data_IF_738142013169
#
_entry.id   IF_738142013169
#
_cell.length_a   1.000
_cell.length_b   1.000
_cell.length_c   1.000
_cell.angle_alpha   90.00
_cell.angle_beta   90.00
_cell.angle_gamma   90.00
#
_symmetry.space_group_name_H-M   'P 1'
#
loop_
_entity.id
_entity.type
_entity.pdbx_description
1 polymer ?
#
# COMPACT_ATOMS: atom_id res chain seq x y z
N UNK A 1 1.04 40.72 -33.48
CA UNK A 1 2.23 40.33 -34.46
C UNK A 1 2.57 38.86 -34.03
N UNK A 2 1.84 37.80 -34.76
CA UNK A 2 2.62 36.87 -35.65
C UNK A 2 3.80 36.29 -34.70
N UNK A 3 3.94 34.70 -35.02
CA UNK A 3 3.70 33.42 -35.93
C UNK A 3 3.75 32.31 -35.06
N UNK A 4 2.87 32.02 -35.82
CA UNK A 4 2.47 30.27 -35.72
C UNK A 4 3.90 29.61 -36.29
N UNK A 5 4.43 28.65 -35.69
CA UNK A 5 4.79 27.58 -36.66
C UNK A 5 4.11 25.73 -35.96
N UNK A 6 3.16 25.48 -37.10
CA UNK A 6 2.73 23.76 -37.04
C UNK A 6 4.21 23.21 -37.99
N UNK A 7 4.00 21.52 -37.26
CA UNK A 7 5.02 20.85 -37.87
C UNK A 7 4.62 19.42 -37.42
N UNK A 8 3.40 19.33 -38.20
CA UNK A 8 3.50 17.30 -38.22
C UNK A 8 4.48 16.75 -38.48
N UNK A 9 4.93 15.71 -37.90
CA UNK A 9 5.62 14.58 -38.82
C UNK A 9 5.15 13.56 -37.92
N UNK A 10 3.84 12.42 -38.88
CA UNK A 10 3.90 11.58 -38.90
C UNK A 10 5.00 10.58 -39.59
N UNK A 11 5.08 9.69 -38.54
CA UNK A 11 5.96 8.17 -39.57
C UNK A 11 5.39 6.68 -39.10
N UNK A 12 4.69 6.04 -39.53
CA UNK A 12 4.72 5.08 -39.34
C UNK A 12 5.57 3.84 -40.28
N UNK A 13 5.90 2.93 -39.64
CA UNK A 13 6.79 1.51 -39.60
C UNK A 13 6.29 0.68 -38.82
N UNK A 14 5.90 0.07 -39.89
CA UNK A 14 5.09 -1.54 -39.73
C UNK A 14 6.13 -2.69 -40.03
N UNK A 15 5.56 -4.05 -39.48
CA UNK A 15 6.72 -5.39 -39.64
C UNK A 15 7.66 -5.62 -39.02
N UNK A 16 7.93 -6.67 -38.69
CA UNK A 16 7.47 -7.91 -38.90
C UNK A 16 7.61 -9.27 -38.03
N UNK A 17 6.73 -10.10 -38.17
CA UNK A 17 6.88 -11.31 -36.99
C UNK A 17 8.10 -12.09 -37.43
N UNK A 18 9.01 -13.01 -36.72
CA UNK A 18 9.69 -13.63 -36.76
C UNK A 18 9.26 -15.33 -35.83
N UNK A 19 8.40 -16.03 -36.46
CA UNK A 19 8.25 -17.27 -35.74
C UNK A 19 9.73 -17.96 -35.78
N UNK A 20 10.40 -18.52 -35.13
CA UNK A 20 10.86 -19.71 -35.40
C UNK A 20 10.74 -20.92 -34.20
N UNK A 21 10.57 -21.99 -34.48
CA UNK A 21 10.26 -23.21 -34.03
C UNK A 21 11.10 -24.02 -33.58
N UNK A 22 11.27 -25.14 -32.90
CA UNK A 22 12.28 -26.23 -32.53
C UNK A 22 13.49 -26.15 -31.98
N UNK A 23 14.20 -26.83 -31.60
CA UNK A 23 14.35 -28.25 -30.95
C UNK A 23 14.84 -28.32 -29.71
N UNK A 24 13.94 -29.74 -28.81
CA UNK A 24 14.31 -30.98 -28.31
C UNK A 24 15.62 -31.14 -27.40
N UNK A 25 15.02 -31.39 -26.44
CA UNK A 25 15.74 -32.67 -25.34
C UNK A 25 15.11 -32.84 -23.80
N UNK A 26 14.92 -34.19 -24.42
CA UNK A 26 14.56 -35.30 -23.27
C UNK A 26 15.34 -35.49 -22.20
N UNK A 27 14.36 -36.07 -21.16
CA UNK A 27 14.78 -36.20 -19.74
C UNK A 27 15.76 -36.62 -18.84
N UNK A 28 15.79 -35.58 -18.01
CA UNK A 28 16.45 -36.60 -16.11
C UNK A 28 15.44 -36.81 -15.11
N UNK A 29 14.82 -38.28 -15.03
CA UNK A 29 14.61 -38.85 -13.92
C UNK A 29 14.90 -38.80 -13.10
N UNK A 30 14.34 -37.95 -12.21
CA UNK A 30 14.65 -38.22 -10.31
C UNK A 30 13.48 -38.52 -9.63
N UNK A 31 13.29 -40.17 -9.41
CA UNK A 31 12.10 -40.46 -8.23
C UNK A 31 12.27 -39.49 -6.94
N UNK A 32 11.68 -38.73 -6.37
CA UNK A 32 11.54 -38.66 -5.25
C UNK A 32 10.07 -39.03 -4.61
N UNK A 33 9.98 -39.85 -3.31
CA UNK A 33 9.04 -40.62 -2.69
C UNK A 33 7.60 -39.45 -2.67
N UNK A 34 6.34 -40.41 -2.86
CA UNK A 34 5.09 -39.50 -2.24
C UNK A 34 5.28 -39.95 -1.06
N UNK A 35 4.83 -38.27 0.14
CA UNK A 35 4.81 -38.18 1.18
C UNK A 35 2.74 -38.30 1.15
N UNK A 36 2.15 -39.13 1.62
CA UNK A 36 0.42 -38.90 1.66
C UNK A 36 0.10 -37.70 2.70
N UNK A 37 -0.15 -36.83 2.63
CA UNK A 37 -0.46 -35.74 3.47
C UNK A 37 -2.21 -35.56 3.09
N UNK A 38 -3.04 -36.11 3.92
CA UNK A 38 -4.51 -35.99 4.08
C UNK A 38 -4.87 -34.62 4.03
N UNK A 39 -4.64 -33.79 3.25
CA UNK A 39 -5.52 -32.06 3.30
C UNK A 39 -7.31 -32.49 3.72
N UNK A 40 -7.55 -31.99 5.41
CA UNK A 40 -8.78 -32.31 5.36
C UNK A 40 -9.05 -30.90 4.38
N UNK A 41 -10.25 -31.41 3.85
CA UNK A 41 -10.98 -29.90 3.37
C UNK A 41 -11.36 -29.29 4.52
N UNK A 42 -11.16 -28.10 4.73
CA UNK A 42 -12.00 -27.13 5.18
C UNK A 42 -13.30 -26.78 4.37
N UNK A 43 -14.67 -27.16 4.71
CA UNK A 43 -15.83 -26.39 3.98
C UNK A 43 -16.00 -24.84 3.99
N UNK A 44 -15.23 -24.53 3.02
CA UNK A 44 -16.07 -22.86 2.84
C UNK A 44 -17.48 -23.05 3.02
N UNK A 45 -17.75 -22.59 3.98
CA UNK A 45 -19.01 -21.72 3.89
C UNK A 45 -19.10 -20.57 3.19
N UNK A 46 -19.95 -20.67 2.04
CA UNK A 46 -19.82 -19.32 1.15
C UNK A 46 -20.70 -18.53 1.57
N UNK A 47 -20.20 -17.27 2.61
CA UNK A 47 -20.80 -16.13 2.99
C UNK A 47 -21.62 -15.57 1.89
N UNK A 48 -23.00 -15.72 2.06
CA UNK A 48 -23.70 -14.93 1.26
C UNK A 48 -23.71 -13.82 0.78
N UNK A 49 -23.33 -13.17 -0.66
CA UNK A 49 -23.00 -11.93 -0.79
C UNK A 49 -23.64 -11.24 0.06
N UNK A 50 -23.13 -9.82 0.05
CA UNK A 50 -24.32 -8.57 0.61
C UNK A 50 -24.73 -8.31 -0.47
N UNK A 51 -26.52 -7.96 0.10
CA UNK A 51 -27.69 -7.60 -1.18
C UNK A 51 -27.61 -5.91 -0.96
N UNK A 52 -26.72 -5.24 -0.75
CA UNK A 52 -26.55 -4.14 -0.37
C UNK A 52 -25.59 -3.03 -2.15
N UNK A 53 -25.97 -1.94 -1.80
CA UNK A 53 -24.71 -1.61 -2.46
C UNK A 53 -23.15 -1.05 -2.05
N UNK A 54 -22.32 -1.48 -2.97
CA UNK A 54 -21.08 -1.54 -2.70
C UNK A 54 -20.39 -0.57 -2.23
N UNK A 55 -20.15 -0.08 -0.84
CA UNK A 55 -19.60 1.55 -0.20
C UNK A 55 -18.26 1.41 -0.81
N UNK A 56 -18.05 2.34 -1.35
CA UNK A 56 -16.63 2.87 -1.50
C UNK A 56 -15.71 3.73 -0.36
N UNK A 57 -14.37 2.89 -0.54
CA UNK A 57 -14.09 3.65 0.96
C UNK A 57 -12.63 3.94 0.02
N UNK A 58 -12.07 4.86 0.57
CA UNK A 58 -10.54 5.81 -0.06
C UNK A 58 -9.91 5.65 1.24
N UNK A 59 -8.61 4.72 1.09
CA UNK A 59 -7.64 4.75 2.33
C UNK A 59 -6.37 5.53 2.27
N UNK A 60 -5.79 6.67 3.08
CA UNK A 60 -4.66 7.12 2.68
C UNK A 60 -3.62 6.46 3.12
N UNK A 61 -2.38 6.47 2.91
CA UNK A 61 -0.78 5.68 2.92
C UNK A 61 0.20 6.30 3.29
N UNK A 62 0.85 6.26 2.09
CA UNK A 62 2.43 7.19 2.17
C UNK A 62 2.90 6.51 0.93
N UNK A 63 3.97 6.96 0.64
CA UNK A 63 4.82 6.75 -0.89
C UNK A 63 4.52 5.46 -1.22
N UNK A 64 3.97 5.35 -2.54
CA UNK A 64 3.68 4.32 -3.57
C UNK A 64 4.91 3.14 -2.68
N UNK A 65 6.65 3.55 -2.57
CA UNK A 65 7.35 2.59 -2.14
C UNK A 65 7.50 1.92 -0.60
N UNK A 66 6.62 2.68 0.09
CA UNK A 66 6.63 2.65 1.89
C UNK A 66 6.00 1.65 2.30
N UNK A 67 6.00 1.02 3.31
CA UNK A 67 5.32 0.18 4.01
C UNK A 67 4.22 0.28 4.15
N UNK A 68 3.74 1.50 4.77
CA UNK A 68 2.25 2.00 4.63
C UNK A 68 1.12 1.51 3.12
N UNK A 69 1.83 2.09 2.20
CA UNK A 69 1.31 1.81 0.73
C UNK A 69 1.54 0.29 0.95
N UNK A 70 2.31 -0.72 0.52
CA UNK A 70 2.63 -2.14 0.56
C UNK A 70 1.40 -2.65 1.70
N UNK A 71 1.05 -2.17 3.14
CA UNK A 71 0.38 -2.69 3.76
C UNK A 71 -0.99 -2.73 3.67
N UNK A 72 -1.00 -1.53 3.29
CA UNK A 72 -2.56 -1.05 2.90
C UNK A 72 -3.33 -1.68 1.57
N UNK A 73 -2.43 -1.64 0.61
CA UNK A 73 -3.14 -2.53 -0.49
C UNK A 73 -3.12 -3.83 -0.44
N UNK A 74 -2.50 -4.65 0.63
CA UNK A 74 -2.74 -5.86 1.24
C UNK A 74 -3.83 -5.81 1.69
N UNK A 75 -4.16 -4.84 2.74
CA UNK A 75 -5.70 -4.88 3.73
C UNK A 75 -6.79 -4.83 2.47
N UNK A 76 -6.49 -4.05 1.75
CA UNK A 76 -7.73 -3.65 0.86
C UNK A 76 -7.81 -4.89 0.02
N UNK A 77 -6.92 -5.76 -0.54
CA UNK A 77 -6.87 -6.80 -1.21
C UNK A 77 -7.36 -7.74 -0.41
N UNK A 78 -7.44 -8.30 1.06
CA UNK A 78 -8.21 -9.01 1.67
C UNK A 78 -9.27 -8.71 1.73
N UNK A 79 -10.02 -6.95 2.54
CA UNK A 79 -11.28 -6.93 2.68
C UNK A 79 -12.28 -7.13 1.43
N UNK A 80 -11.51 -6.56 0.15
CA UNK A 80 -12.43 -6.20 -1.05
C UNK A 80 -12.34 -7.69 -1.67
N UNK A 81 -11.79 -8.72 -1.11
CA UNK A 81 -12.28 -10.27 -1.59
C UNK A 81 -13.14 -11.12 -0.86
N UNK A 82 -13.53 -10.30 0.47
CA UNK A 82 -14.62 -10.89 0.98
C UNK A 82 -15.62 -10.84 0.39
N UNK A 83 -16.26 -9.77 -0.24
CA UNK A 83 -17.64 -9.57 -0.29
C UNK A 83 -18.35 -9.15 0.77
N UNK A 84 -17.85 -8.50 1.57
CA UNK A 84 -18.20 -7.48 2.96
C UNK A 84 -19.22 -6.29 2.47
N UNK A 85 -19.49 -6.07 1.11
CA UNK A 85 -20.46 -4.70 0.69
C UNK A 85 -19.39 -3.02 0.65
N UNK A 86 -18.01 -3.86 0.62
CA UNK A 86 -17.29 -2.21 0.92
C UNK A 86 -16.28 -2.76 -0.37
N UNK A 87 -15.38 -1.29 -0.88
CA UNK A 87 -14.41 -1.68 -1.88
C UNK A 87 -13.48 -0.71 -1.86
N UNK A 88 -12.09 -0.66 -0.75
CA UNK A 88 -11.42 -0.09 -0.51
C UNK A 88 -10.36 0.22 -1.70
N UNK A 89 -9.99 1.81 -2.19
CA UNK A 89 -9.45 2.18 -2.62
C UNK A 89 -8.13 2.66 -2.18
N UNK A 90 -6.91 2.04 -2.18
CA UNK A 90 -5.53 2.66 -1.32
C UNK A 90 -4.93 4.20 -2.39
N UNK A 91 -4.93 5.03 -1.49
CA UNK A 91 -4.66 6.35 -1.76
C UNK A 91 -2.65 6.68 -1.71
N UNK A 92 -2.02 7.34 -2.18
CA UNK A 92 -0.59 7.04 -2.06
C UNK A 92 -0.65 8.75 -1.38
N UNK A 93 0.02 8.83 -0.36
CA UNK A 93 0.13 10.30 0.34
C UNK A 93 1.15 11.00 0.65
N UNK A 94 1.16 12.19 1.62
CA UNK A 94 2.21 12.48 2.33
C UNK A 94 2.87 11.44 3.80
N UNK A 95 2.23 10.59 4.17
CA UNK A 95 1.58 10.10 4.79
C UNK A 95 0.73 10.14 6.72
N UNK A 96 1.50 10.30 7.61
CA UNK A 96 0.73 10.22 9.31
C UNK A 96 0.00 11.75 9.16
N UNK A 97 0.89 12.88 8.84
CA UNK A 97 0.18 14.37 9.15
C UNK A 97 -0.71 14.49 8.06
N UNK A 98 -0.40 14.11 6.72
CA UNK A 98 -1.09 14.35 5.48
C UNK A 98 -3.01 13.63 5.97
N UNK A 99 -2.26 12.42 6.31
CA UNK A 99 -3.25 11.30 6.29
C UNK A 99 -4.61 11.59 7.73
N UNK A 100 -4.14 12.68 8.84
CA UNK A 100 -4.93 12.72 9.34
C UNK A 100 -6.08 14.08 9.27
N UNK A 101 -5.35 14.64 8.49
CA UNK A 101 -5.97 15.51 7.70
C UNK A 101 -7.22 15.54 6.72
N UNK A 102 -6.75 14.36 6.04
CA UNK A 102 -7.30 13.56 4.88
C UNK A 102 -8.92 13.00 5.58
N UNK A 103 -8.43 12.55 6.71
CA UNK A 103 -9.86 12.03 7.74
C UNK A 103 -10.31 12.67 8.30
N UNK A 104 -9.75 13.77 8.88
CA UNK A 104 -10.36 14.96 9.61
C UNK A 104 -11.63 15.86 8.98
N UNK A 105 -10.63 16.36 7.54
CA UNK A 105 -11.43 16.57 6.77
C UNK A 105 -12.54 15.91 5.44
N UNK A 106 -12.93 14.85 5.71
CA UNK A 106 -13.60 13.74 5.77
C UNK A 106 -13.23 13.25 3.76
N UNK A 107 -12.03 13.33 3.25
CA UNK A 107 -11.64 13.23 2.13
C UNK A 107 -11.02 11.98 1.93
N UNK A 108 -10.94 11.40 2.96
CA UNK A 108 -10.44 9.45 3.44
C UNK A 108 -11.31 8.78 4.34
N UNK A 109 -11.59 7.50 4.23
CA UNK A 109 -12.50 7.00 5.30
C UNK A 109 -11.55 6.37 6.14
N UNK A 110 -10.40 5.63 5.72
CA UNK A 110 -9.12 5.19 6.40
C UNK A 110 -8.24 5.97 6.30
N UNK A 111 -7.39 5.69 6.95
CA UNK A 111 -5.82 6.00 6.69
C UNK A 111 -4.84 5.13 7.89
N UNK A 112 -3.85 4.99 7.33
CA UNK A 112 -2.51 4.51 8.22
C UNK A 112 -2.10 5.66 8.63
N UNK A 113 -1.76 5.62 10.11
CA UNK A 113 -0.90 6.75 11.23
C UNK A 113 -0.52 6.22 12.16
N UNK A 114 1.00 6.55 12.60
CA UNK A 114 2.07 6.48 13.78
C UNK A 114 1.08 7.28 14.77
N UNK A 115 1.33 6.38 15.77
CA UNK A 115 0.66 6.62 17.32
C UNK A 115 0.74 7.71 17.85
N UNK A 116 2.19 8.52 17.90
CA UNK A 116 2.83 9.45 18.16
C UNK A 116 2.61 10.84 17.32
N UNK A 117 2.17 11.04 16.28
CA UNK A 117 1.60 11.69 15.20
C UNK A 117 0.28 11.70 15.18
N UNK A 118 -0.91 10.51 15.70
CA UNK A 118 -1.90 10.86 15.89
C UNK A 118 -2.23 11.72 17.35
N UNK A 119 -1.85 11.31 18.43
CA UNK A 119 -1.08 11.74 19.98
C UNK A 119 -0.99 13.39 19.36
N UNK A 120 -0.29 13.94 18.55
CA UNK A 120 -0.09 15.21 18.68
C UNK A 120 -0.87 15.88 17.83
N UNK A 121 -1.67 15.15 16.76
CA UNK A 121 -3.32 16.08 16.55
C UNK A 121 -3.93 15.90 17.51
N UNK A 122 -4.31 15.09 18.05
CA UNK A 122 -5.33 15.10 18.76
C UNK A 122 -5.09 16.24 19.87
N UNK A 123 -4.21 16.58 20.09
CA UNK A 123 -4.05 17.94 21.32
C UNK A 123 -3.32 18.83 20.91
N UNK A 124 -3.06 18.98 19.59
CA UNK A 124 -2.90 20.18 19.07
C UNK A 124 -1.42 20.28 18.95
N UNK A 125 -0.47 19.45 19.34
CA UNK A 125 1.11 19.72 19.78
C UNK A 125 2.23 19.51 18.33
N UNK A 126 3.14 19.71 19.15
CA UNK A 126 4.20 19.15 17.57
C UNK A 126 3.96 19.56 16.25
N UNK A 127 3.85 18.26 15.75
CA UNK A 127 3.63 18.94 14.02
C UNK A 127 2.50 20.06 13.64
N UNK A 128 1.75 19.57 14.92
CA UNK A 128 0.20 20.28 14.89
C UNK A 128 -0.03 21.62 15.54
N UNK A 129 0.89 21.99 16.00
CA UNK A 129 1.38 22.90 16.77
C UNK A 129 0.42 24.72 16.41
N UNK A 130 1.04 24.62 14.97
CA UNK A 130 0.09 25.51 14.35
C UNK A 130 -1.03 25.75 13.95
N UNK A 131 -1.39 24.67 13.62
CA UNK A 131 -3.08 24.27 12.94
C UNK A 131 -3.84 23.95 13.75
N UNK A 132 -3.26 23.47 14.76
CA UNK A 132 -4.30 23.28 15.84
C UNK A 132 -4.64 21.84 15.73
N UNK A 133 -5.45 21.31 16.96
CA UNK A 133 -5.86 20.10 16.93
C UNK A 133 -6.96 19.72 15.85
N UNK A 134 -7.09 18.29 15.42
CA UNK A 134 -7.49 17.91 14.56
C UNK A 134 -8.03 16.56 15.52
N UNK A 135 -9.19 16.26 15.10
CA UNK A 135 -10.14 15.31 16.37
C UNK A 135 -11.19 14.51 16.11
N UNK A 136 -11.51 15.11 14.26
CA UNK A 136 -12.33 14.14 14.07
C UNK A 136 -11.99 12.69 13.07
N UNK A 137 -11.29 12.11 14.10
CA UNK A 137 -10.83 10.45 13.97
C UNK A 137 -11.28 9.72 15.17
N UNK A 138 -11.02 8.31 15.20
CA UNK A 138 -11.21 7.17 15.41
C UNK A 138 -9.94 6.10 15.02
N UNK A 139 -9.41 5.70 16.29
CA UNK A 139 -8.51 4.60 16.14
C UNK A 139 -9.33 3.28 15.64
N UNK A 140 -9.11 2.28 14.84
CA UNK A 140 -9.92 1.08 14.36
C UNK A 140 -8.83 0.29 15.14
N UNK A 141 -7.58 0.26 14.52
CA UNK A 141 -6.50 -0.89 14.77
C UNK A 141 -5.18 -0.35 15.02
N UNK A 142 -4.47 -1.76 15.97
CA UNK A 142 -2.92 -1.28 15.52
C UNK A 142 -2.43 -2.50 14.62
N UNK A 143 -1.40 -1.65 13.55
CA UNK A 143 -1.16 -2.59 12.88
C UNK A 143 0.09 -3.57 13.32
N UNK A 144 1.38 -2.81 13.30
CA UNK A 144 2.67 -3.35 13.84
C UNK A 144 3.48 -2.29 14.56
N UNK A 145 4.81 -2.76 15.07
CA UNK A 145 5.60 -1.59 15.85
C UNK A 145 5.97 -1.30 14.55
N UNK A 146 6.02 0.33 14.59
CA UNK A 146 7.72 0.89 13.55
C UNK A 146 8.57 1.54 15.03
N UNK A 147 9.59 0.39 14.94
CA UNK A 147 11.15 0.86 15.71
C UNK A 147 12.03 1.61 14.71
N UNK A 148 12.64 2.35 15.89
CA UNK A 148 13.29 3.79 15.27
C UNK A 148 15.37 2.64 15.23
N UNK A 149 15.45 2.69 14.46
CA UNK A 149 17.09 2.37 14.41
C UNK A 149 17.78 3.12 13.44
N UNK A 150 19.20 3.22 14.29
CA UNK A 150 19.82 4.28 14.11
C UNK A 150 20.91 3.20 13.38
N UNK A 151 21.45 3.65 12.01
CA UNK A 151 22.00 3.12 11.49
C UNK A 151 23.50 3.93 10.72
N UNK A 152 25.00 3.81 11.53
CA UNK A 152 26.15 4.97 11.28
C UNK A 152 27.10 4.01 10.22
N UNK A 153 27.87 5.14 9.58
CA UNK A 153 29.27 4.54 8.81
C UNK A 153 29.90 4.57 9.66
N UNK A 154 30.80 4.01 9.98
CA UNK A 154 32.51 3.90 10.25
C UNK A 154 32.24 3.34 12.08
N UNK A 155 33.08 3.88 12.85
CA UNK A 155 33.50 3.24 13.93
C UNK A 155 32.11 3.53 15.33
N UNK A 156 31.52 4.07 14.91
CA UNK A 156 30.13 4.83 16.30
C UNK A 156 29.27 3.63 16.33
N UNK A 157 29.40 2.91 17.98
CA UNK A 157 29.03 1.98 18.16
C UNK A 157 28.16 2.48 19.28
N UNK A 158 27.81 3.63 19.95
CA UNK A 158 26.93 4.19 20.78
C UNK A 158 26.13 5.26 20.32
N UNK A 159 25.05 5.74 21.14
CA UNK A 159 24.41 7.41 20.46
C UNK A 159 25.38 8.30 21.46
N UNK A 160 25.97 7.98 22.50
CA UNK A 160 26.95 8.64 22.75
C UNK A 160 28.13 9.48 22.15
N UNK A 161 28.42 8.73 21.24
CA UNK A 161 29.09 8.84 19.96
C UNK A 161 28.84 10.03 19.00
N UNK A 162 27.60 10.05 18.82
CA UNK A 162 26.97 10.89 17.72
C UNK A 162 27.31 12.37 18.58
N UNK A 163 28.31 12.54 18.26
CA UNK A 163 28.22 14.57 18.68
C UNK A 163 28.21 15.12 17.38
N UNK A 164 26.94 16.04 17.43
CA UNK A 164 26.46 16.89 16.38
C UNK A 164 27.63 18.26 16.45
#
# INVERSE_FOLDING_TARGET
MRKRFSAAIALALSCAMMLTACSGSKPAETTAAAGDTTAAAAETTAAAAPSGDVQKLTMGTGGTTGTYYAYGGVIANVLNSKDIGVNINVQSTGASKANIYLVNDGEADLATVQNDVMDYAYNGTDLFAEEGAAKDFTAVAALYAEVCQIVTSGDIKSVDELKG
#
